data_IF_268802070650
#
_entry.id   IF_268802070650
#
_cell.length_a   1.000
_cell.length_b   1.000
_cell.length_c   1.000
_cell.angle_alpha   90.00
_cell.angle_beta   90.00
_cell.angle_gamma   90.00
#
_symmetry.space_group_name_H-M   'P 1'
#
loop_
_entity.id
_entity.type
_entity.pdbx_description
1 polymer ?
#
# COMPACT_ATOMS: atom_id res chain seq x y z
N UNK A 1 -20.04 -6.69 -52.99
CA UNK A 1 -20.36 -7.29 -51.17
C UNK A 1 -19.84 -6.11 -50.30
N UNK A 2 -20.55 -5.50 -49.64
CA UNK A 2 -20.62 -4.64 -48.48
C UNK A 2 -19.32 -4.66 -47.35
N UNK A 3 -18.64 -3.91 -46.55
CA UNK A 3 -19.64 -2.39 -45.75
C UNK A 3 -18.98 -1.59 -45.77
N UNK A 4 -19.42 -0.08 -46.24
CA UNK A 4 -18.77 0.87 -45.44
C UNK A 4 -19.85 0.40 -43.57
N UNK A 5 -18.14 1.51 -42.76
CA UNK A 5 -19.10 1.40 -41.53
C UNK A 5 -18.77 2.96 -41.38
N UNK A 6 -19.75 4.32 -41.76
CA UNK A 6 -20.05 4.97 -40.73
C UNK A 6 -20.31 4.68 -39.31
N UNK A 7 -19.03 4.54 -38.46
CA UNK A 7 -19.38 4.54 -36.80
C UNK A 7 -19.76 5.80 -36.08
N UNK A 8 -20.83 6.88 -35.97
CA UNK A 8 -21.09 7.80 -35.11
C UNK A 8 -20.57 7.43 -33.55
N UNK A 9 -19.60 7.17 -33.12
CA UNK A 9 -19.57 7.20 -31.78
C UNK A 9 -21.38 8.35 -30.81
N UNK A 10 -21.64 7.29 -30.21
CA UNK A 10 -22.60 7.97 -29.49
C UNK A 10 -22.42 8.71 -28.40
N UNK A 11 -22.83 9.89 -28.29
CA UNK A 11 -22.44 11.18 -27.38
C UNK A 11 -22.29 10.50 -25.78
N UNK A 12 -22.64 9.32 -25.38
CA UNK A 12 -23.23 8.64 -24.49
C UNK A 12 -21.65 7.59 -24.17
N UNK A 13 -21.17 7.00 -25.57
CA UNK A 13 -20.32 6.65 -24.93
C UNK A 13 -18.97 7.29 -24.85
N UNK A 14 -18.71 8.78 -25.85
CA UNK A 14 -17.89 9.80 -25.20
C UNK A 14 -17.86 9.87 -23.78
N UNK A 15 -19.37 10.10 -23.11
CA UNK A 15 -19.74 10.87 -22.02
C UNK A 15 -19.21 9.73 -20.85
N UNK A 16 -19.56 8.30 -21.05
CA UNK A 16 -18.84 7.00 -20.37
C UNK A 16 -17.64 6.75 -20.29
N UNK A 17 -17.15 7.13 -21.47
CA UNK A 17 -15.38 7.44 -20.91
C UNK A 17 -14.87 8.58 -20.29
N UNK A 18 -15.74 9.51 -20.38
CA UNK A 18 -15.07 10.68 -19.38
C UNK A 18 -15.50 10.72 -18.26
N UNK A 19 -16.74 10.35 -17.88
CA UNK A 19 -17.05 9.59 -16.28
C UNK A 19 -15.99 8.58 -15.80
N UNK A 20 -15.69 7.51 -17.03
CA UNK A 20 -14.71 6.35 -16.31
C UNK A 20 -13.31 7.00 -15.93
N UNK A 21 -12.61 7.97 -17.04
CA UNK A 21 -11.34 8.45 -17.44
C UNK A 21 -10.94 9.33 -16.43
N UNK A 22 -11.51 9.92 -15.58
CA UNK A 22 -11.00 10.96 -14.36
C UNK A 22 -11.10 10.49 -13.03
N UNK A 23 -11.37 8.89 -13.01
CA UNK A 23 -10.94 8.64 -11.58
C UNK A 23 -9.44 8.00 -11.31
N UNK A 24 -8.99 8.85 -12.13
CA UNK A 24 -7.94 8.52 -11.17
C UNK A 24 -7.45 8.87 -9.56
N UNK A 25 -7.04 7.89 -9.00
CA UNK A 25 -6.71 7.90 -7.43
C UNK A 25 -6.13 9.05 -6.95
N UNK A 26 -6.96 10.14 -6.83
CA UNK A 26 -6.83 11.37 -5.99
C UNK A 26 -6.89 10.59 -4.77
N UNK A 27 -5.82 10.81 -4.12
CA UNK A 27 -5.61 10.15 -2.40
C UNK A 27 -5.72 11.88 -2.26
N UNK A 28 -6.87 12.33 -1.61
CA UNK A 28 -7.02 13.65 -0.53
C UNK A 28 -6.41 13.82 0.02
N UNK A 29 -5.28 14.46 0.51
CA UNK A 29 -4.24 14.64 1.21
C UNK A 29 -2.66 13.66 1.12
N UNK A 30 -2.18 13.60 0.03
CA UNK A 30 -1.06 13.42 0.19
C UNK A 30 0.54 14.15 1.04
N UNK A 31 -0.28 15.09 0.89
CA UNK A 31 0.65 16.15 2.04
C UNK A 31 1.01 15.99 3.44
N UNK A 32 -0.31 14.95 4.23
CA UNK A 32 0.57 14.45 5.29
C UNK A 32 1.30 13.27 5.24
N UNK A 33 1.01 12.64 4.55
CA UNK A 33 1.95 11.33 4.20
C UNK A 33 3.38 11.41 3.84
N UNK A 34 3.19 12.65 2.77
CA UNK A 34 4.80 13.12 2.31
C UNK A 34 5.49 13.70 3.79
N UNK A 35 4.73 14.27 4.50
CA UNK A 35 5.18 15.51 5.97
C UNK A 35 5.72 13.95 6.94
N UNK A 36 5.01 12.55 6.65
CA UNK A 36 5.56 11.60 7.56
C UNK A 36 6.93 11.25 6.99
N UNK A 37 6.70 10.61 5.91
CA UNK A 37 7.63 10.03 4.89
C UNK A 37 9.12 11.14 5.25
N UNK A 38 9.06 12.37 5.21
CA UNK A 38 9.90 12.91 5.15
C UNK A 38 11.11 12.89 6.09
N UNK A 39 11.06 12.44 7.48
CA UNK A 39 11.38 12.15 8.41
C UNK A 39 12.07 10.75 8.25
N UNK A 40 12.10 10.13 7.40
CA UNK A 40 13.10 8.83 7.14
C UNK A 40 13.52 8.74 5.68
N UNK A 41 13.17 10.21 4.99
CA UNK A 41 13.66 10.70 3.65
C UNK A 41 15.40 11.26 4.27
N UNK A 42 15.69 11.58 5.44
CA UNK A 42 16.92 12.18 5.45
C UNK A 42 18.47 10.85 6.29
N UNK A 43 19.00 10.91 4.96
CA UNK A 43 20.25 10.61 5.18
C UNK A 43 20.89 10.31 5.87
N UNK A 44 20.65 10.12 7.44
CA UNK A 44 21.64 9.63 8.65
C UNK A 44 21.61 8.66 8.91
N UNK A 45 23.26 8.01 8.94
CA UNK A 45 23.34 6.91 8.72
C UNK A 45 22.86 6.32 9.85
N UNK A 46 21.38 5.98 9.57
CA UNK A 46 20.79 5.11 11.12
C UNK A 46 21.79 3.37 11.09
N UNK A 47 22.56 3.61 12.31
CA UNK A 47 23.45 2.14 12.53
C UNK A 47 22.71 1.23 12.25
N UNK A 48 23.00 0.40 11.35
CA UNK A 48 22.21 -1.06 10.87
C UNK A 48 21.98 -2.10 11.95
N UNK A 49 21.65 -1.49 13.17
CA UNK A 49 21.75 -2.28 14.41
C UNK A 49 20.22 -1.52 15.52
N UNK A 50 19.31 -1.25 14.10
CA UNK A 50 18.28 -1.49 15.21
C UNK A 50 17.32 -2.56 14.83
N UNK A 51 17.81 -3.61 15.46
CA UNK A 51 17.09 -5.27 15.80
C UNK A 51 15.45 -5.49 15.97
N UNK A 52 14.65 -4.19 16.34
CA UNK A 52 13.59 -3.78 16.86
C UNK A 52 12.94 -2.32 15.76
N UNK A 53 11.62 -2.54 15.63
CA UNK A 53 11.09 -1.63 15.16
C UNK A 53 10.72 -0.79 16.48
N UNK A 54 10.57 0.45 16.32
CA UNK A 54 10.32 1.46 17.31
C UNK A 54 8.91 1.04 17.84
N UNK A 55 8.63 1.18 19.09
CA UNK A 55 6.99 1.63 18.84
C UNK A 55 6.53 2.62 18.41
N UNK A 56 7.42 3.51 18.44
CA UNK A 56 6.27 4.94 17.29
C UNK A 56 6.48 5.09 16.04
N UNK A 57 7.14 3.59 15.31
CA UNK A 57 7.33 3.80 13.75
C UNK A 57 6.63 2.70 13.60
N UNK A 58 5.89 1.65 14.84
CA UNK A 58 4.62 0.77 14.90
C UNK A 58 3.25 1.65 15.09
N UNK A 59 3.04 2.69 16.02
CA UNK A 59 2.00 3.44 15.70
C UNK A 59 1.79 3.70 14.72
N UNK A 60 3.03 4.72 13.78
CA UNK A 60 2.67 5.21 12.52
C UNK A 60 2.78 4.20 11.59
N UNK A 61 2.90 3.15 11.55
CA UNK A 61 2.49 1.73 10.54
C UNK A 61 1.15 1.82 10.64
N UNK A 62 0.97 1.89 11.51
CA UNK A 62 -1.03 0.93 12.04
C UNK A 62 -1.99 2.61 11.42
N UNK A 63 -1.43 3.79 11.88
CA UNK A 63 -1.64 4.91 11.94
C UNK A 63 -2.33 4.80 10.51
N UNK A 64 -1.54 4.94 9.50
CA UNK A 64 -1.28 5.00 8.31
C UNK A 64 -2.46 4.05 7.44
N UNK A 65 -2.60 2.82 7.64
CA UNK A 65 -2.57 1.56 7.28
C UNK A 65 -4.22 1.98 7.39
N UNK A 66 -4.88 2.17 8.86
CA UNK A 66 -6.13 2.09 9.17
C UNK A 66 -6.50 3.64 8.58
N UNK A 67 -6.01 4.56 8.21
CA UNK A 67 -6.20 6.01 7.38
C UNK A 67 -6.55 5.25 5.84
N UNK A 68 -5.83 4.66 5.19
CA UNK A 68 -5.85 4.51 3.85
C UNK A 68 -6.93 3.46 3.75
N UNK A 69 -7.14 2.64 4.90
CA UNK A 69 -8.23 1.47 4.46
C UNK A 69 -9.80 2.64 5.25
N UNK A 70 -9.52 3.54 5.78
CA UNK A 70 -11.05 4.16 5.90
C UNK A 70 -11.21 5.10 4.39
N UNK A 71 -10.03 5.39 3.54
CA UNK A 71 -10.22 6.03 2.40
C UNK A 71 -10.55 5.39 1.05
N UNK A 72 -10.70 4.16 1.20
CA UNK A 72 -11.01 2.80 -0.14
C UNK A 72 -12.49 3.77 -0.77
N UNK A 73 -12.04 3.31 -2.43
CA UNK A 73 -13.00 3.63 -3.17
C UNK A 73 -13.05 2.62 -4.08
N UNK A 74 -14.54 1.77 -4.47
CA UNK A 74 -15.58 2.44 -3.55
C UNK A 74 -15.81 2.27 -1.77
N UNK A 75 -16.59 3.21 -1.21
CA UNK A 75 -16.41 3.01 0.13
C UNK A 75 -16.53 1.26 0.31
N UNK A 76 -16.04 0.86 1.79
CA UNK A 76 -16.31 -0.17 2.23
C UNK A 76 -17.81 -0.45 2.84
N UNK A 77 -18.16 -1.66 3.18
CA UNK A 77 -19.34 -1.52 4.47
C UNK A 77 -19.20 -2.02 5.47
N UNK A 78 -17.98 -3.09 5.35
CA UNK A 78 -17.45 -3.38 6.95
C UNK A 78 -16.11 -3.60 6.58
N UNK A 79 -15.08 -2.40 6.56
CA UNK A 79 -13.84 -2.64 6.74
C UNK A 79 -13.30 -2.51 8.19
N UNK A 80 -12.46 -3.18 8.62
CA UNK A 80 -11.83 -3.76 10.24
C UNK A 80 -11.00 -2.97 10.05
N UNK A 81 -10.96 -2.69 11.29
CA UNK A 81 -10.02 -1.39 12.08
C UNK A 81 -8.80 -2.49 12.41
N UNK A 82 -7.44 -2.43 12.16
CA UNK A 82 -6.17 -2.84 11.94
C UNK A 82 -5.64 -2.69 13.74
N UNK A 83 -4.96 -3.64 14.48
CA UNK A 83 -4.66 -3.58 15.59
C UNK A 83 -2.95 -4.74 15.31
N UNK A 84 -2.19 -3.85 16.28
CA UNK A 84 -0.93 -4.36 16.04
C UNK A 84 -1.16 -6.05 16.81
N UNK A 85 -0.19 -6.46 16.02
CA UNK A 85 -0.01 -8.01 16.71
C UNK A 85 1.45 -8.88 16.43
N UNK A 86 2.38 -8.83 17.92
CA UNK A 86 3.35 -9.00 18.51
C UNK A 86 4.32 -10.16 17.94
N UNK A 87 2.96 -11.70 17.74
CA UNK A 87 3.12 -12.47 17.29
C UNK A 87 3.81 -12.71 15.53
N UNK A 88 2.95 -11.46 15.21
CA UNK A 88 3.38 -11.23 13.75
C UNK A 88 4.37 -10.36 13.19
N UNK A 89 4.70 -9.28 14.38
CA UNK A 89 5.59 -8.70 14.24
C UNK A 89 7.34 -9.98 14.12
N UNK A 90 7.29 -10.39 15.12
CA UNK A 90 8.39 -11.51 15.67
C UNK A 90 8.10 -12.22 14.27
N UNK A 91 7.16 -12.88 13.71
CA UNK A 91 7.13 -13.96 12.35
C UNK A 91 7.67 -13.16 11.36
N UNK A 92 7.08 -11.50 11.13
CA UNK A 92 7.77 -10.88 9.97
C UNK A 92 9.62 -10.59 10.28
N UNK A 93 9.72 -10.23 11.26
CA UNK A 93 11.48 -9.81 11.92
C UNK A 93 12.78 -11.10 11.75
N UNK A 94 11.76 -12.21 11.97
CA UNK A 94 12.70 -13.70 11.46
C UNK A 94 12.76 -13.70 10.09
N UNK A 95 11.62 -13.47 9.67
CA UNK A 95 11.60 -13.69 7.73
C UNK A 95 12.73 -12.95 7.09
N UNK A 96 12.32 -11.32 7.89
CA UNK A 96 13.62 -10.44 7.03
C UNK A 96 14.97 -10.56 7.90
N UNK A 97 15.00 -11.21 8.66
CA UNK A 97 16.65 -11.58 9.00
C UNK A 97 16.89 -12.65 7.77
N UNK A 98 16.58 -13.18 7.26
CA UNK A 98 16.69 -14.43 5.94
C UNK A 98 17.46 -13.75 4.60
N UNK A 99 17.23 -12.15 5.09
CA UNK A 99 17.93 -11.43 3.78
C UNK A 99 17.27 -11.83 2.58
N UNK A 100 16.41 -13.00 2.30
CA UNK A 100 15.92 -13.50 0.94
C UNK A 100 14.29 -12.39 0.15
N UNK A 101 14.81 -12.05 -0.79
CA UNK A 101 13.37 -11.16 -1.82
C UNK A 101 12.43 -11.96 -1.76
N UNK A 102 11.95 -13.07 -1.38
CA UNK A 102 10.60 -13.51 -1.62
C UNK A 102 9.52 -13.85 -0.30
N UNK A 103 8.46 -14.17 -0.94
CA UNK A 103 7.53 -14.58 0.11
C UNK A 103 7.69 -16.09 1.04
N UNK A 104 7.68 -16.07 2.52
CA UNK A 104 8.03 -16.95 3.06
C UNK A 104 7.43 -16.73 5.01
N UNK A 105 7.81 -17.55 5.57
CA UNK A 105 7.79 -18.93 5.53
C UNK A 105 6.98 -19.48 4.34
N UNK A 106 6.82 -20.30 3.68
CA UNK A 106 5.64 -21.58 2.53
C UNK A 106 4.39 -21.66 3.65
N UNK A 107 4.58 -22.05 4.95
CA UNK A 107 4.05 -23.17 5.77
C UNK A 107 3.09 -22.02 6.52
N UNK A 108 3.24 -20.71 6.55
CA UNK A 108 2.67 -19.79 7.08
C UNK A 108 1.65 -18.86 6.58
N UNK A 109 1.79 -19.13 5.05
CA UNK A 109 1.44 -18.04 3.75
C UNK A 109 -0.25 -18.60 3.34
N UNK A 110 -0.69 -19.93 3.88
CA UNK A 110 -1.82 -20.54 4.05
C UNK A 110 -3.15 -19.82 4.82
N UNK A 111 -2.07 -18.96 5.85
CA UNK A 111 -3.19 -18.72 6.88
C UNK A 111 -3.17 -17.02 7.28
N UNK A 112 -1.80 -16.62 6.75
CA UNK A 112 -1.12 -15.53 7.16
C UNK A 112 -0.57 -14.70 5.65
N UNK A 113 -1.59 -13.45 5.19
CA UNK A 113 -0.71 -12.34 4.48
C UNK A 113 0.31 -11.74 4.37
N UNK A 114 1.31 -11.47 3.64
CA UNK A 114 2.25 -10.59 3.58
C UNK A 114 2.79 -10.02 2.55
N UNK A 115 3.14 -8.37 3.25
CA UNK A 115 3.59 -7.27 2.08
C UNK A 115 5.53 -7.29 1.92
N UNK A 116 5.35 -6.80 1.32
CA UNK A 116 7.12 -6.88 1.14
C UNK A 116 7.77 -5.86 0.58
N UNK A 117 8.57 -4.70 1.04
CA UNK A 117 9.19 -3.56 0.97
C UNK A 117 10.97 -3.80 0.95
N UNK A 118 11.81 -3.44 0.05
CA UNK A 118 13.02 -3.36 -0.33
C UNK A 118 13.39 -1.57 -0.53
N UNK A 119 14.59 -1.20 0.00
CA UNK A 119 15.31 -0.18 -0.47
C UNK A 119 16.55 -0.60 -0.87
N UNK A 120 17.29 -0.09 -2.46
CA UNK A 120 18.97 -0.52 -2.00
C UNK A 120 19.09 0.62 -2.35
N UNK A 121 20.68 1.37 -1.92
CA UNK A 121 21.14 2.88 -2.10
C UNK A 121 20.57 3.79 -1.90
N UNK A 122 21.07 4.75 -2.48
CA UNK A 122 20.67 6.10 -2.34
C UNK A 122 20.06 6.88 -3.21
#
# INVERSE_FOLDING_TARGET
MSCTLNGLIPLGLVLLVLVCGARGFFLPNVTHLEKLLSKYQQDEPQARVRRAIPRSDQEEILMLHNKLRGQVHPPASNMEYMTWDEELARSAAAWAHECIWEHGPTSLLVSIGQNLAVHWGR
#
